data_IF_489646389804
#
_entry.id   IF_489646389804
#
_cell.length_a   1.000
_cell.length_b   1.000
_cell.length_c   1.000
_cell.angle_alpha   90.00
_cell.angle_beta   90.00
_cell.angle_gamma   90.00
#
_symmetry.space_group_name_H-M   'P 1'
#
loop_
_entity.id
_entity.type
_entity.pdbx_description
1 polymer ?
#
# COMPACT_ATOMS: atom_id res chain seq x y z
N UNK A 1 13.23 12.15 13.42
CA UNK A 1 13.04 11.29 12.98
C UNK A 1 13.87 10.84 11.84
N UNK A 2 14.95 10.19 11.97
CA UNK A 2 15.43 10.01 11.08
C UNK A 2 14.78 9.33 9.74
N UNK A 3 15.08 9.70 8.77
CA UNK A 3 14.26 8.48 7.58
C UNK A 3 15.32 7.89 6.88
N UNK A 4 16.13 6.57 7.78
CA UNK A 4 17.09 5.63 7.49
C UNK A 4 16.49 4.93 5.92
N UNK A 5 16.86 6.00 4.67
CA UNK A 5 16.98 4.98 3.64
C UNK A 5 17.59 3.85 3.90
N UNK A 6 17.03 2.28 3.99
CA UNK A 6 18.16 1.21 3.65
C UNK A 6 18.69 0.93 2.35
N UNK A 7 19.56 0.85 2.03
CA UNK A 7 20.05 0.97 0.83
C UNK A 7 20.84 -0.35 0.81
N UNK A 8 20.31 -1.06 -0.67
CA UNK A 8 20.65 -2.69 -0.50
C UNK A 8 21.64 -2.31 -2.12
N UNK A 9 22.61 -3.02 -1.77
CA UNK A 9 23.79 -2.80 -2.68
C UNK A 9 23.95 -4.61 -3.65
N UNK A 10 24.74 -4.73 -4.88
CA UNK A 10 24.94 -6.06 -5.38
C UNK A 10 26.29 -6.11 -4.53
N UNK A 11 25.87 -7.54 -4.21
CA UNK A 11 27.05 -8.54 -3.55
C UNK A 11 28.26 -8.68 -4.46
N UNK A 12 27.67 -9.06 -6.03
CA UNK A 12 28.97 -9.19 -6.67
C UNK A 12 29.72 -8.04 -6.94
N UNK A 13 28.70 -6.66 -7.44
CA UNK A 13 29.83 -5.80 -8.10
C UNK A 13 29.55 -4.28 -7.15
N UNK A 14 28.96 -4.69 -5.79
CA UNK A 14 28.70 -3.24 -5.05
C UNK A 14 28.18 -2.08 -5.43
N UNK A 15 27.42 -2.29 -6.61
CA UNK A 15 26.48 -1.21 -7.12
C UNK A 15 24.97 -1.01 -6.47
N UNK A 16 25.04 0.02 -6.22
CA UNK A 16 23.09 0.30 -5.64
C UNK A 16 22.48 -0.05 -6.21
N UNK A 17 21.77 -0.97 -6.04
CA UNK A 17 20.31 -1.62 -6.56
C UNK A 17 18.98 -1.16 -6.33
N UNK A 18 18.56 -0.48 -4.89
CA UNK A 18 17.37 -0.14 -4.09
C UNK A 18 17.71 0.94 -3.15
N UNK A 19 17.07 1.53 -2.95
CA UNK A 19 16.99 2.42 -2.01
C UNK A 19 15.27 3.25 -2.03
N UNK A 20 15.25 2.41 -0.23
CA UNK A 20 13.44 2.51 0.04
C UNK A 20 13.72 2.62 1.29
N UNK A 21 12.08 3.58 1.87
CA UNK A 21 12.15 3.30 3.12
C UNK A 21 11.20 1.65 3.43
N UNK A 22 11.63 1.92 5.09
CA UNK A 22 11.09 0.76 5.59
C UNK A 22 9.32 0.49 5.43
N UNK A 23 8.50 1.41 5.21
CA UNK A 23 7.31 1.79 5.17
C UNK A 23 7.06 1.77 3.68
N UNK A 24 8.06 1.45 2.38
CA UNK A 24 7.34 1.49 1.24
C UNK A 24 6.32 0.16 0.88
N UNK A 25 5.48 0.13 -0.29
CA UNK A 25 4.10 -0.21 -0.42
C UNK A 25 4.75 -1.34 -0.92
N UNK A 26 3.88 -3.05 -0.44
CA UNK A 26 4.56 -3.94 -0.81
C UNK A 26 3.97 -4.20 -2.56
N UNK A 27 4.92 -5.05 -3.44
CA UNK A 27 4.52 -4.90 -5.05
C UNK A 27 4.12 -6.87 -5.22
N UNK A 28 3.22 -7.22 -5.65
CA UNK A 28 2.86 -8.54 -6.13
C UNK A 28 3.36 -8.58 -7.51
N UNK A 29 4.57 -8.54 -7.71
CA UNK A 29 5.71 -9.12 -9.25
C UNK A 29 6.74 -10.01 -8.35
N UNK A 30 7.45 -10.45 -9.67
CA UNK A 30 8.85 -11.51 -9.67
C UNK A 30 9.65 -10.58 -8.67
N UNK A 31 9.92 -11.05 -7.32
CA UNK A 31 11.30 -10.51 -6.66
C UNK A 31 12.51 -10.94 -7.03
N UNK A 32 12.62 -11.49 -7.54
CA UNK A 32 13.71 -12.00 -8.53
C UNK A 32 14.40 -10.80 -9.84
N UNK A 33 15.46 -9.84 -9.87
CA UNK A 33 15.78 -9.00 -10.74
C UNK A 33 16.80 -8.84 -11.13
N UNK A 34 17.31 -8.55 -11.92
CA UNK A 34 18.38 -8.40 -12.44
C UNK A 34 19.54 -6.87 -12.26
N UNK A 35 20.63 -7.37 -11.70
CA UNK A 35 21.44 -6.01 -11.78
C UNK A 35 22.03 -5.40 -12.79
N UNK A 36 21.72 -4.06 -13.38
CA UNK A 36 21.65 -3.13 -14.56
C UNK A 36 23.32 -3.54 -14.67
N UNK A 37 24.13 -3.53 -14.07
CA UNK A 37 25.82 -3.58 -13.74
C UNK A 37 26.36 -4.50 -14.90
N UNK A 38 26.21 -5.69 -13.79
CA UNK A 38 26.56 -7.27 -13.87
C UNK A 38 25.52 -8.17 -13.79
N UNK A 39 24.89 -8.02 -14.30
CA UNK A 39 23.71 -9.02 -14.48
C UNK A 39 23.26 -10.15 -13.16
N UNK A 40 23.97 -9.86 -12.58
CA UNK A 40 23.66 -11.01 -11.31
C UNK A 40 22.48 -10.63 -10.69
N UNK A 41 21.59 -11.61 -9.99
CA UNK A 41 19.86 -11.77 -10.04
C UNK A 41 20.40 -11.67 -8.27
N UNK A 42 19.50 -10.86 -8.01
CA UNK A 42 18.96 -10.13 -6.53
C UNK A 42 17.48 -10.80 -6.04
N UNK A 43 17.51 -10.50 -4.99
CA UNK A 43 15.99 -10.33 -4.19
C UNK A 43 15.76 -9.20 -4.00
N UNK A 44 14.48 -8.45 -4.63
CA UNK A 44 13.54 -7.42 -4.23
C UNK A 44 12.56 -7.32 -3.05
N UNK A 45 13.20 -7.13 -1.94
CA UNK A 45 12.44 -7.59 -0.59
C UNK A 45 10.75 -6.51 -0.50
N UNK A 46 10.45 -5.81 -1.73
CA UNK A 46 9.57 -5.36 -1.71
C UNK A 46 8.49 -6.12 -2.63
N UNK A 47 8.72 -6.52 -3.27
CA UNK A 47 8.37 -7.77 -4.19
C UNK A 47 7.52 -9.19 -3.88
N UNK A 48 6.96 -9.55 -3.79
CA UNK A 48 6.10 -10.98 -3.32
C UNK A 48 5.53 -11.57 -4.15
N UNK A 49 5.30 -12.75 -4.22
CA UNK A 49 4.74 -13.68 -4.89
C UNK A 49 3.49 -14.48 -4.46
N UNK A 50 2.60 -13.87 -5.25
CA UNK A 50 1.00 -14.36 -4.50
C UNK A 50 0.62 -15.56 -4.31
N UNK A 51 1.46 -16.88 -5.49
CA UNK A 51 1.34 -17.80 -5.11
C UNK A 51 1.75 -18.80 -4.04
N UNK A 52 3.47 -18.20 -3.62
CA UNK A 52 3.74 -18.73 -2.78
C UNK A 52 3.03 -17.58 -1.22
N UNK A 53 3.13 -16.35 -1.00
CA UNK A 53 2.89 -15.84 -0.01
C UNK A 53 1.21 -15.89 0.37
N UNK A 54 0.66 -15.60 -0.65
CA UNK A 54 -0.98 -15.81 -1.09
C UNK A 54 -1.71 -14.14 -1.00
N UNK A 55 -2.89 -13.96 -0.97
CA UNK A 55 -2.98 -12.33 -0.74
C UNK A 55 -3.80 -12.09 1.18
N UNK A 56 -3.61 -11.33 1.40
CA UNK A 56 -3.52 -10.65 2.48
C UNK A 56 -4.92 -10.86 2.82
N UNK A 57 -5.56 -11.25 3.99
CA UNK A 57 -6.62 -11.43 4.54
C UNK A 57 -7.39 -10.06 4.22
N UNK A 58 -6.55 -9.04 4.76
CA UNK A 58 -7.17 -7.49 5.20
C UNK A 58 -8.05 -7.04 3.83
N UNK A 59 -7.26 -7.63 2.52
CA UNK A 59 -7.32 -7.36 1.29
C UNK A 59 -8.81 -6.87 0.91
N UNK A 60 -9.46 -8.01 1.08
CA UNK A 60 -11.37 -8.42 1.24
C UNK A 60 -12.12 -7.62 2.32
N UNK A 61 -11.47 -6.95 3.80
CA UNK A 61 -11.99 -6.81 4.44
C UNK A 61 -13.29 -5.98 4.52
N UNK A 62 -14.32 -5.85 4.52
CA UNK A 62 -15.22 -4.72 4.23
C UNK A 62 -15.23 -4.57 5.65
N UNK A 63 -15.19 -4.74 7.10
CA UNK A 63 -15.18 -4.36 8.37
C UNK A 63 -14.28 -3.50 8.19
N UNK A 64 -12.97 -3.62 8.00
CA UNK A 64 -11.70 -2.53 7.92
C UNK A 64 -12.61 -1.05 6.87
N UNK A 65 -13.24 -1.63 5.92
CA UNK A 65 -13.40 -0.55 5.43
C UNK A 65 -14.70 0.53 5.93
N UNK A 66 -15.86 -0.30 6.83
CA UNK A 66 -16.82 -0.27 7.89
C UNK A 66 -16.04 0.91 8.57
N UNK A 67 -15.59 0.45 9.21
CA UNK A 67 -14.78 0.85 10.56
C UNK A 67 -13.61 2.28 10.06
N UNK A 68 -13.46 2.49 9.02
CA UNK A 68 -12.33 3.93 8.53
C UNK A 68 -13.91 4.97 8.18
N UNK A 69 -14.42 4.45 7.21
CA UNK A 69 -15.66 5.06 6.74
C UNK A 69 -16.46 5.76 8.17
N UNK A 70 -17.05 5.44 9.47
CA UNK A 70 -17.31 5.47 10.44
C UNK A 70 -16.29 6.87 11.19
N UNK A 71 -14.83 6.33 11.13
CA UNK A 71 -14.01 7.36 11.48
C UNK A 71 -13.61 8.71 10.86
N UNK A 72 -13.99 8.47 9.54
CA UNK A 72 -14.61 9.29 8.62
C UNK A 72 -15.58 10.46 8.67
N UNK A 73 -16.51 9.86 9.17
CA UNK A 73 -18.14 10.48 9.50
C UNK A 73 -17.86 11.25 10.65
N UNK A 74 -17.13 10.47 12.27
CA UNK A 74 -16.56 11.21 13.05
C UNK A 74 -15.68 12.60 12.93
N UNK A 75 -14.65 12.25 11.85
CA UNK A 75 -14.40 13.59 11.48
C UNK A 75 -14.83 14.45 11.30
N UNK A 76 -15.45 14.18 10.03
CA UNK A 76 -16.77 15.20 9.24
C UNK A 76 -17.62 16.43 10.32
N UNK A 77 -18.09 15.32 11.43
CA UNK A 77 -18.58 15.64 12.47
C UNK A 77 -17.74 16.84 13.46
N UNK A 78 -16.82 16.00 13.89
CA UNK A 78 -15.99 17.32 14.49
C UNK A 78 -15.68 18.29 13.94
N UNK A 79 -15.49 18.69 12.25
CA UNK A 79 -15.00 19.83 12.07
C UNK A 79 -16.17 20.16 11.61
N UNK A 80 -17.54 19.79 11.36
CA UNK A 80 -18.97 20.59 11.46
C UNK A 80 -19.12 21.52 12.68
N UNK A 81 -18.99 20.03 13.84
CA UNK A 81 -19.39 21.13 15.04
C UNK A 81 -17.99 22.11 15.22
N UNK A 82 -17.24 21.93 15.24
CA UNK A 82 -16.03 23.29 15.07
C UNK A 82 -16.17 24.51 14.21
N UNK A 83 -17.03 24.56 13.26
CA UNK A 83 -17.10 25.83 12.22
C UNK A 83 -18.20 26.06 12.64
N UNK A 84 -19.62 25.44 13.90
CA UNK A 84 -20.17 26.25 14.11
C UNK A 84 -20.00 27.12 15.40
N UNK A 85 -18.64 26.16 16.19
CA UNK A 85 -18.78 26.96 17.28
C UNK A 85 -17.25 28.34 17.09
N UNK A 86 -16.93 28.49 16.20
CA UNK A 86 -16.20 29.52 15.77
C UNK A 86 -16.77 30.65 15.25
N UNK A 87 -18.11 30.76 14.21
CA UNK A 87 -18.89 31.40 13.75
C UNK A 87 -19.52 32.08 15.02
N UNK A 88 -19.70 32.07 16.35
CA UNK A 88 -19.90 33.03 17.56
C UNK A 88 -18.71 34.31 18.19
N UNK A 89 -17.75 34.50 17.45
CA UNK A 89 -17.02 35.45 17.86
C UNK A 89 -15.51 35.81 18.49
N UNK A 90 -14.95 35.09 17.61
CA UNK A 90 -13.37 35.66 17.40
C UNK A 90 -13.09 35.55 16.05
N UNK A 91 -12.06 36.76 16.17
CA UNK A 91 -11.60 37.38 14.59
C UNK A 91 -10.05 36.99 14.21
N UNK A 92 -9.24 35.81 14.84
CA UNK A 92 -8.26 35.16 14.39
C UNK A 92 -8.12 34.26 13.15
N UNK A 93 -7.90 34.78 11.72
CA UNK A 93 -7.50 34.57 11.15
C UNK A 93 -7.10 33.47 10.63
N UNK A 94 -6.57 32.03 11.21
CA UNK A 94 -5.60 31.08 11.25
C UNK A 94 -6.65 30.09 11.69
N UNK A 95 -7.81 30.19 12.68
CA UNK A 95 -9.02 28.98 13.29
C UNK A 95 -9.91 28.71 12.47
N UNK A 96 -10.13 29.75 11.72
CA UNK A 96 -11.01 28.89 10.65
C UNK A 96 -10.68 27.72 9.63
N UNK A 97 -9.33 27.49 9.16
CA UNK A 97 -8.45 26.68 8.47
C UNK A 97 -9.05 25.30 9.31
N UNK A 98 -8.85 24.76 10.33
CA UNK A 98 -8.98 23.61 10.67
C UNK A 98 -10.01 22.90 10.61
N UNK A 99 -11.26 23.70 11.39
CA UNK A 99 -12.62 22.77 10.03
C UNK A 99 -12.69 22.58 9.14
N UNK A 100 -12.05 23.66 8.29
CA UNK A 100 -12.21 23.08 6.91
C UNK A 100 -10.86 22.03 6.47
N UNK A 101 -9.97 21.78 6.93
CA UNK A 101 -8.98 20.36 6.87
C UNK A 101 -9.94 19.28 7.66
N UNK A 102 -10.29 19.02 8.71
CA UNK A 102 -11.65 18.15 9.16
C UNK A 102 -12.75 17.85 8.16
N UNK A 103 -12.86 18.73 7.45
CA UNK A 103 -14.21 18.35 6.75
C UNK A 103 -13.48 17.84 5.00
N UNK A 104 -12.68 18.38 5.07
CA UNK A 104 -12.18 17.58 3.48
C UNK A 104 -11.22 16.44 3.81
N UNK A 105 -10.83 16.36 5.10
CA UNK A 105 -10.45 14.88 5.74
C UNK A 105 -11.29 13.71 6.18
N UNK A 106 -12.19 14.32 6.25
CA UNK A 106 -14.13 13.35 6.72
C UNK A 106 -14.54 13.18 5.25
N UNK A 107 -14.67 13.65 4.34
CA UNK A 107 -15.52 13.71 3.10
C UNK A 107 -14.27 12.48 2.39
N UNK A 108 -13.06 13.10 1.94
CA UNK A 108 -12.22 12.11 1.27
C UNK A 108 -11.64 10.95 2.18
N UNK A 109 -12.24 10.47 3.48
CA UNK A 109 -12.06 9.45 4.63
C UNK A 109 -13.59 8.80 4.04
N UNK A 110 -14.65 8.82 3.72
CA UNK A 110 -16.10 8.61 3.20
C UNK A 110 -15.70 8.17 2.00
N UNK A 111 -15.52 8.88 0.94
CA UNK A 111 -15.80 8.67 -0.14
C UNK A 111 -14.62 7.68 -1.00
N UNK A 112 -13.43 7.37 -0.02
CA UNK A 112 -12.48 6.67 -0.27
C UNK A 112 -13.12 4.73 0.54
N UNK A 113 -13.91 4.82 1.46
CA UNK A 113 -14.09 3.56 2.22
C UNK A 113 -15.29 3.41 1.30
N UNK A 114 -16.19 4.38 0.83
CA UNK A 114 -17.04 3.65 -0.19
C UNK A 114 -16.77 3.42 -1.76
N UNK A 115 -15.92 3.95 -2.53
CA UNK A 115 -15.39 3.59 -3.36
C UNK A 115 -14.75 2.03 -2.77
N UNK A 116 -13.91 1.76 -2.02
CA UNK A 116 -13.15 0.48 -1.79
C UNK A 116 -14.16 -0.95 -1.59
N UNK A 117 -15.45 -0.52 -0.94
CA UNK A 117 -16.45 -1.07 -0.76
C UNK A 117 -17.25 -2.07 -1.93
N UNK A 118 -17.42 -0.82 -3.10
CA UNK A 118 -18.05 -0.62 -4.41
C UNK A 118 -17.26 -1.51 -5.33
N UNK A 119 -15.79 -1.67 -5.12
CA UNK A 119 -14.41 -2.30 -5.54
C UNK A 119 -14.56 -3.70 -5.14
N UNK A 120 -14.92 -4.06 -3.28
CA UNK A 120 -14.86 -5.45 -3.33
C UNK A 120 -16.23 -5.78 -3.64
N UNK A 121 -17.81 -5.49 -3.76
CA UNK A 121 -18.76 -5.83 -3.88
C UNK A 121 -19.12 -5.98 -5.43
N UNK A 122 -18.50 -5.54 -6.55
CA UNK A 122 -18.34 -5.77 -7.78
C UNK A 122 -17.41 -7.14 -8.63
N UNK A 123 -16.66 -6.87 -7.44
CA UNK A 123 -15.44 -8.37 -7.49
C UNK A 123 -14.10 -7.62 -8.57
N UNK A 124 -14.26 -6.60 -9.01
CA UNK A 124 -13.22 -5.43 -9.49
C UNK A 124 -11.95 -6.32 -8.73
N UNK A 125 -11.79 -5.64 -7.54
CA UNK A 125 -10.36 -6.61 -6.79
C UNK A 125 -10.02 -7.57 -6.83
N UNK A 126 -11.03 -8.95 -6.63
CA UNK A 126 -10.82 -10.45 -7.06
C UNK A 126 -10.20 -10.39 -7.69
N UNK A 127 -11.43 -9.46 -9.05
CA UNK A 127 -10.21 -10.07 -10.71
C UNK A 127 -8.92 -9.64 -10.75
N UNK A 128 -8.49 -8.27 -9.92
CA UNK A 128 -7.31 -7.98 -10.08
C UNK A 128 -6.55 -8.99 -9.46
N UNK A 129 -6.77 -9.48 -8.07
CA UNK A 129 -5.68 -10.35 -7.70
C UNK A 129 -5.31 -11.47 -8.01
N UNK A 130 -7.07 -12.44 -8.96
CA UNK A 130 -6.54 -13.27 -9.77
C UNK A 130 -6.05 -13.44 -10.57
N UNK A 131 -6.36 -12.53 -11.54
CA UNK A 131 -5.04 -12.19 -12.36
C UNK A 131 -3.72 -11.91 -11.94
N UNK A 132 -2.93 -11.45 -10.98
CA UNK A 132 -2.01 -11.87 -10.35
C UNK A 132 -1.36 -12.81 -9.83
N UNK A 133 -2.55 -13.68 -9.15
CA UNK A 133 -2.02 -15.04 -8.81
C UNK A 133 -1.82 -15.93 -10.16
N UNK A 134 -2.54 -15.54 -11.26
CA UNK A 134 -2.36 -17.01 -12.39
C UNK A 134 -0.84 -16.37 -12.72
N UNK A 135 -0.40 -15.17 -13.02
CA UNK A 135 0.66 -14.79 -13.59
C UNK A 135 1.73 -14.77 -12.60
N UNK A 136 1.45 -14.87 -11.27
CA UNK A 136 2.56 -15.55 -10.42
C UNK A 136 2.53 -17.03 -10.40
N UNK A 137 1.44 -17.91 -10.82
CA UNK A 137 1.73 -19.66 -10.58
C UNK A 137 2.13 -20.48 -11.89
N UNK A 138 2.05 -19.43 -13.16
CA UNK A 138 2.53 -19.10 -14.47
C UNK A 138 4.00 -18.95 -14.60
N UNK A 139 4.54 -17.89 -13.62
CA UNK A 139 6.11 -17.68 -13.13
C UNK A 139 6.97 -19.07 -12.29
N UNK A 140 5.88 -19.72 -11.40
CA UNK A 140 5.94 -21.21 -10.82
C UNK A 140 6.40 -22.11 -10.99
N UNK A 141 5.70 -22.49 -12.73
CA UNK A 141 5.72 -23.65 -13.24
C UNK A 141 7.03 -24.11 -13.78
N UNK A 142 7.86 -22.40 -14.43
CA UNK A 142 9.37 -22.64 -14.61
C UNK A 142 9.91 -23.05 -13.81
N UNK A 143 10.79 -23.67 -14.32
CA UNK A 143 11.11 -24.78 -13.17
C UNK A 143 12.62 -24.10 -12.93
N UNK A 144 13.21 -23.62 -13.86
CA UNK A 144 14.35 -22.64 -13.92
C UNK A 144 14.45 -21.39 -12.95
N UNK A 145 12.93 -20.76 -12.54
CA UNK A 145 12.21 -19.63 -11.92
C UNK A 145 12.53 -20.15 -10.19
N UNK A 146 12.20 -21.37 -10.51
CA UNK A 146 11.13 -21.96 -8.83
C UNK A 146 12.56 -22.07 -8.59
N UNK A 147 13.51 -22.87 -8.76
CA UNK A 147 15.16 -23.32 -8.47
C UNK A 147 15.83 -21.93 -8.21
N UNK A 148 16.02 -20.64 -8.58
CA UNK A 148 16.57 -19.76 -8.59
C UNK A 148 15.82 -18.50 -7.27
N UNK A 149 14.50 -18.75 -7.28
CA UNK A 149 13.87 -18.37 -5.80
C UNK A 149 14.51 -18.85 -5.01
N UNK A 150 14.28 -20.34 -4.75
CA UNK A 150 14.94 -20.93 -3.50
C UNK A 150 16.60 -20.78 -3.52
N UNK A 151 17.39 -20.75 -4.82
CA UNK A 151 18.53 -20.32 -4.06
C UNK A 151 19.28 -19.26 -4.01
N UNK A 152 18.44 -18.50 -4.06
CA UNK A 152 18.46 -16.71 -3.63
C UNK A 152 17.54 -17.24 -2.09
N UNK A 153 17.02 -17.93 -1.87
CA UNK A 153 16.92 -17.55 -0.10
C UNK A 153 15.13 -17.18 0.15
N UNK A 154 14.50 -16.79 -1.09
CA UNK A 154 12.88 -16.27 -0.97
C UNK A 154 12.02 -17.93 -0.25
N UNK A 155 11.47 -17.23 0.67
CA UNK A 155 10.47 -18.44 1.64
C UNK A 155 9.25 -19.28 1.06
#
# INVERSE_FOLDING_TARGET
MTNDKKVICCDRCGSKLLSYNEYSKKRYESPVKRCKKCQAYYLDSRCHEIAVEGIPSDTFSIRSRLIMGLFGAFVLYRGIHLLFRYQIGTPEHMQWLMPVVFLIMGVVLIIGAIVDVLLIMTGSKQKKYDKLRLESEARMQDKSYAYLLNELGYP
#
